data_IF_413829865316
#
_entry.id   IF_413829865316
#
_cell.length_a   1.000
_cell.length_b   1.000
_cell.length_c   1.000
_cell.angle_alpha   90.00
_cell.angle_beta   90.00
_cell.angle_gamma   90.00
#
_symmetry.space_group_name_H-M   'P 1'
#
loop_
_entity.id
_entity.type
_entity.pdbx_description
1 polymer ?
#
# COMPACT_ATOMS: atom_id res chain seq x y z
N UNK A 1 -20.87 13.53 -0.53
CA UNK A 1 -21.48 13.44 0.84
C UNK A 1 -20.08 13.67 1.69
N UNK A 2 -19.58 14.33 2.70
CA UNK A 2 -18.66 14.17 3.45
C UNK A 2 -18.70 13.04 4.29
N UNK A 3 -17.54 11.79 4.10
CA UNK A 3 -17.26 10.78 5.50
C UNK A 3 -16.12 10.67 6.21
N UNK A 4 -16.21 10.05 7.23
CA UNK A 4 -14.63 9.75 8.01
C UNK A 4 -14.62 8.20 7.91
N UNK A 5 -13.54 7.85 7.08
CA UNK A 5 -12.94 6.54 6.77
C UNK A 5 -11.43 6.71 6.96
N UNK A 6 -11.07 5.17 7.23
CA UNK A 6 -9.66 5.09 6.60
C UNK A 6 -9.76 4.74 5.32
N UNK A 7 -8.23 5.47 4.29
CA UNK A 7 -8.20 5.30 3.33
C UNK A 7 -6.64 4.86 3.42
N UNK A 8 -5.64 4.68 1.90
CA UNK A 8 -4.84 3.72 2.12
C UNK A 8 -3.41 4.33 0.67
N UNK A 9 -2.40 4.66 0.60
CA UNK A 9 -2.25 5.31 0.31
C UNK A 9 -1.19 3.47 -0.31
N UNK A 10 -0.75 2.93 -1.33
CA UNK A 10 -0.08 1.36 -1.53
C UNK A 10 0.93 2.01 -2.34
N UNK A 11 2.28 1.56 -2.88
CA UNK A 11 3.07 1.37 -3.42
C UNK A 11 3.77 0.00 -3.61
N UNK A 12 4.24 0.07 -5.02
CA UNK A 12 4.92 -1.19 -6.07
C UNK A 12 6.60 -0.52 -5.98
N UNK A 13 7.33 -0.88 -5.22
CA UNK A 13 8.76 -0.62 -5.68
C UNK A 13 8.87 -1.46 -6.48
N UNK A 14 10.11 -0.91 -7.45
CA UNK A 14 10.24 -1.90 -8.50
C UNK A 14 11.87 -1.39 -9.44
N UNK A 15 12.47 -2.47 -9.53
CA UNK A 15 13.66 -2.04 -10.91
C UNK A 15 13.22 -1.65 -12.28
N UNK A 16 13.82 -0.14 -12.23
CA UNK A 16 12.93 0.17 -13.32
C UNK A 16 13.74 -0.46 -14.61
N UNK A 17 14.78 -1.84 -15.06
CA UNK A 17 15.23 -2.04 -16.11
C UNK A 17 14.40 -3.35 -16.44
N UNK A 18 14.05 -4.40 -15.16
CA UNK A 18 13.13 -5.13 -15.22
C UNK A 18 11.73 -5.54 -15.10
N UNK A 19 10.92 -3.94 -15.02
CA UNK A 19 10.06 -3.74 -14.77
C UNK A 19 9.69 -5.05 -13.42
N UNK A 20 10.07 -5.63 -12.42
CA UNK A 20 9.86 -6.14 -11.69
C UNK A 20 9.52 -5.59 -10.32
N UNK A 21 8.40 -5.50 -9.57
CA UNK A 21 8.04 -5.25 -8.63
C UNK A 21 8.66 -5.88 -7.14
N UNK A 22 9.49 -5.76 -6.62
CA UNK A 22 10.15 -6.73 -5.52
C UNK A 22 9.68 -6.15 -3.80
N UNK A 23 8.95 -4.89 -3.80
CA UNK A 23 8.99 -4.79 -2.53
C UNK A 23 7.27 -3.87 -2.37
N UNK A 24 6.85 -3.87 -1.27
CA UNK A 24 5.31 -3.59 -1.36
C UNK A 24 5.51 -2.09 -0.39
N UNK A 25 4.86 -0.69 -0.25
CA UNK A 25 4.91 -0.40 0.89
C UNK A 25 3.08 -0.01 1.10
N UNK A 26 2.97 0.57 2.49
CA UNK A 26 1.32 1.09 2.45
C UNK A 26 1.64 2.09 3.73
N UNK A 27 0.50 2.75 3.37
CA UNK A 27 0.17 3.64 4.74
C UNK A 27 -1.36 4.13 5.07
N UNK A 28 -1.68 4.24 6.02
CA UNK A 28 -2.97 4.21 6.44
C UNK A 28 -3.58 6.14 6.96
N UNK A 29 -4.69 6.15 6.46
CA UNK A 29 -4.75 7.42 6.99
C UNK A 29 -6.30 7.96 6.96
N UNK A 30 -6.88 7.85 8.52
CA UNK A 30 -7.97 8.43 9.10
C UNK A 30 -8.24 9.76 8.66
N UNK A 31 -9.45 10.15 7.66
CA UNK A 31 -9.57 11.09 6.92
C UNK A 31 -11.20 11.35 6.32
N UNK A 32 -11.54 12.77 6.85
CA UNK A 32 -12.80 13.56 6.47
C UNK A 32 -12.46 14.42 5.68
N UNK A 33 -13.94 13.84 4.58
CA UNK A 33 -14.13 14.66 3.39
C UNK A 33 -15.10 13.99 1.95
N UNK A 34 -15.25 14.75 1.21
CA UNK A 34 -15.95 13.78 0.01
C UNK A 34 -14.11 13.30 -0.45
N UNK A 35 -15.23 11.93 -1.33
CA UNK A 35 -13.99 11.00 -1.68
C UNK A 35 -13.00 12.16 -2.76
N UNK A 36 -13.25 13.01 -3.41
CA UNK A 36 -12.46 13.65 -4.06
C UNK A 36 -11.40 14.66 -3.42
N UNK A 37 -11.62 14.81 -1.89
CA UNK A 37 -10.66 15.77 -1.26
C UNK A 37 -10.06 14.09 -0.66
N UNK A 38 -10.56 13.60 -0.27
CA UNK A 38 -9.70 12.11 0.46
C UNK A 38 -8.51 12.05 -1.05
N UNK A 39 -9.60 11.50 -2.11
CA UNK A 39 -8.75 11.18 -3.25
C UNK A 39 -7.21 12.37 -3.20
N UNK A 40 -7.28 13.36 -3.41
CA UNK A 40 -6.53 15.13 -3.92
C UNK A 40 -5.47 14.78 -2.70
N UNK A 41 -5.95 14.47 -1.27
CA UNK A 41 -4.49 13.99 -0.24
C UNK A 41 -4.02 12.82 -0.30
N UNK A 42 -4.57 11.87 -0.72
CA UNK A 42 -3.83 9.98 -1.37
C UNK A 42 -2.86 10.73 -2.45
N UNK A 43 -2.91 11.49 -3.67
CA UNK A 43 -2.24 11.87 -5.00
C UNK A 43 -1.10 13.09 -4.01
N UNK A 44 -1.25 13.53 -3.49
CA UNK A 44 -0.47 14.80 -2.55
C UNK A 44 0.71 13.62 -2.05
N UNK A 45 0.28 12.73 -0.94
CA UNK A 45 1.20 11.69 -0.33
C UNK A 45 1.79 11.15 -1.17
N UNK A 46 1.20 10.25 -2.07
CA UNK A 46 1.62 9.33 -3.02
C UNK A 46 3.19 9.21 -3.58
N UNK A 47 3.65 10.90 -3.80
CA UNK A 47 5.22 11.48 -4.11
C UNK A 47 6.00 11.35 -3.05
N UNK A 48 5.52 11.81 -1.70
CA UNK A 48 6.88 11.79 -0.84
C UNK A 48 6.51 10.47 0.24
N UNK A 49 5.21 10.37 1.17
CA UNK A 49 4.84 9.89 2.22
C UNK A 49 5.76 8.13 2.58
N UNK A 50 5.69 7.96 1.28
CA UNK A 50 6.45 6.56 1.03
C UNK A 50 8.12 6.20 2.04
N UNK A 51 8.26 6.94 2.44
CA UNK A 51 9.44 7.39 3.30
C UNK A 51 9.16 6.54 4.76
N UNK A 52 7.83 7.08 5.35
CA UNK A 52 7.60 7.06 6.67
C UNK A 52 6.26 5.52 6.19
N UNK A 53 6.34 5.03 5.27
CA UNK A 53 5.36 3.80 4.92
C UNK A 53 5.63 2.12 5.68
N UNK A 54 4.74 1.35 5.90
CA UNK A 54 5.40 0.01 6.28
C UNK A 54 5.55 -0.57 5.29
N UNK A 55 6.72 -1.10 5.28
CA UNK A 55 7.22 -2.04 4.46
C UNK A 55 6.99 -3.14 4.36
N UNK A 56 6.89 -4.23 2.92
CA UNK A 56 6.38 -5.22 3.07
C UNK A 56 7.11 -6.29 1.74
N UNK A 57 7.95 -7.65 2.18
CA UNK A 57 8.48 -7.83 0.85
C UNK A 57 7.03 -8.35 -0.23
N UNK A 58 7.24 -8.78 -1.19
CA UNK A 58 6.19 -9.03 -2.03
C UNK A 58 5.83 -10.75 -1.82
N UNK A 59 4.59 -11.33 -1.86
CA UNK A 59 4.05 -12.46 -1.48
C UNK A 59 4.27 -13.53 -2.05
N UNK A 60 5.18 -14.17 -1.52
CA UNK A 60 5.77 -15.60 -1.87
C UNK A 60 5.05 -16.32 -2.94
N UNK A 61 3.94 -16.48 -2.99
CA UNK A 61 2.59 -16.58 -4.08
C UNK A 61 2.58 -16.11 -5.56
N UNK A 62 3.59 -14.53 -5.48
CA UNK A 62 3.64 -14.21 -6.32
C UNK A 62 4.95 -14.80 -7.08
N UNK A 63 5.11 -14.77 -8.39
CA UNK A 63 6.63 -14.90 -8.64
C UNK A 63 6.95 -14.62 -10.45
N UNK A 64 8.09 -14.19 -10.65
CA UNK A 64 8.46 -13.79 -11.61
C UNK A 64 9.36 -14.89 -12.55
N UNK A 65 9.15 -15.54 -14.05
CA UNK A 65 10.67 -16.35 -14.77
C UNK A 65 11.51 -15.33 -14.88
N UNK A 66 13.02 -16.28 -14.62
CA UNK A 66 14.28 -15.51 -14.96
C UNK A 66 15.27 -16.68 -15.42
N UNK A 67 15.59 -16.56 -16.23
CA UNK A 67 17.13 -17.54 -16.40
C UNK A 67 16.32 -19.16 -16.60
N UNK A 68 15.07 -19.46 -16.80
CA UNK A 68 14.31 -20.32 -16.52
C UNK A 68 14.27 -20.93 -15.54
N UNK A 69 14.29 -20.61 -14.13
CA UNK A 69 13.86 -20.34 -12.98
C UNK A 69 12.96 -19.69 -12.21
N UNK A 70 11.87 -20.22 -11.61
CA UNK A 70 11.21 -18.96 -10.93
C UNK A 70 11.29 -18.38 -9.87
N UNK A 71 11.37 -17.03 -9.74
CA UNK A 71 11.88 -16.16 -8.36
C UNK A 71 10.18 -16.00 -7.92
N UNK A 72 10.68 -17.00 -6.59
CA UNK A 72 9.24 -16.34 -5.78
C UNK A 72 9.20 -15.03 -4.82
N UNK A 73 8.60 -14.37 -4.55
CA UNK A 73 8.81 -12.86 -3.96
C UNK A 73 8.93 -11.92 -4.68
N UNK A 74 8.34 -12.30 -5.85
CA UNK A 74 8.21 -10.58 -6.71
C UNK A 74 7.21 -10.78 -8.06
N UNK A 75 6.82 -9.70 -8.70
CA UNK A 75 5.44 -9.40 -9.44
C UNK A 75 5.89 -8.89 -10.74
N UNK A 76 5.64 -9.16 -11.87
CA UNK A 76 5.84 -8.18 -12.60
C UNK A 76 4.95 -6.69 -12.25
N UNK A 77 5.49 -5.59 -13.27
CA UNK A 77 4.65 -4.61 -12.80
C UNK A 77 3.39 -4.44 -13.57
N UNK A 78 3.22 -4.89 -14.57
CA UNK A 78 1.64 -5.29 -14.89
C UNK A 78 0.91 -5.51 -13.71
N UNK A 79 1.46 -6.13 -12.75
CA UNK A 79 0.16 -6.50 -11.75
C UNK A 79 -0.81 -5.80 -11.06
N UNK A 80 0.07 -4.50 -11.29
CA UNK A 80 -0.34 -3.31 -10.46
C UNK A 80 -2.33 -2.66 -11.53
N UNK A 81 -2.28 -3.04 -12.57
CA UNK A 81 -3.30 -2.92 -13.97
C UNK A 81 -4.36 -4.54 -13.63
N UNK A 82 -4.00 -5.16 -13.04
CA UNK A 82 -4.95 -6.31 -12.63
C UNK A 82 -5.64 -6.02 -11.98
N UNK A 83 -7.23 -5.68 -12.45
CA UNK A 83 -8.06 -5.64 -10.71
C UNK A 83 -8.22 -6.60 -10.34
N UNK A 84 -8.28 -7.90 -10.40
CA UNK A 84 -8.13 -8.65 -9.22
C UNK A 84 -6.84 -9.55 -8.84
N UNK A 85 -5.91 -9.00 -8.67
CA UNK A 85 -5.07 -8.55 -8.11
C UNK A 85 -5.19 -8.60 -6.42
N UNK A 86 -4.30 -9.70 -5.76
CA UNK A 86 -4.40 -9.53 -4.07
C UNK A 86 -3.12 -9.12 -3.68
N UNK A 87 -2.20 -8.28 -4.89
CA UNK A 87 -1.02 -8.28 -4.37
C UNK A 87 -0.79 -7.40 -3.03
N UNK A 88 -1.67 -6.41 -2.39
CA UNK A 88 -2.07 -5.85 -1.32
C UNK A 88 -2.52 -6.09 -0.11
N UNK A 89 -3.03 -7.08 0.03
CA UNK A 89 -4.03 -7.79 0.59
C UNK A 89 -3.46 -8.05 1.52
N UNK A 90 -2.55 -8.61 2.04
CA UNK A 90 -1.47 -8.17 3.36
C UNK A 90 -0.97 -7.58 4.05
N UNK A 91 -0.70 -6.23 3.03
CA UNK A 91 -0.69 -5.03 3.71
C UNK A 91 -1.32 -4.16 4.31
N UNK A 92 -3.06 -4.47 3.89
CA UNK A 92 -3.81 -3.65 3.96
C UNK A 92 -4.38 -4.33 5.72
N UNK A 93 -3.98 -5.75 5.81
CA UNK A 93 -4.39 -6.38 6.95
C UNK A 93 -2.97 -6.04 8.10
N UNK A 94 -1.51 -6.04 7.67
CA UNK A 94 -1.04 -5.55 8.24
C UNK A 94 -1.24 -3.94 9.13
N UNK A 95 -1.36 -3.29 8.08
CA UNK A 95 -1.84 -2.06 8.21
C UNK A 95 -2.89 -1.64 9.35
N UNK A 96 -4.11 -2.53 9.28
CA UNK A 96 -5.39 -2.77 10.29
C UNK A 96 -5.28 -3.53 11.06
N UNK A 97 -4.15 -4.45 11.60
CA UNK A 97 -3.41 -4.91 12.76
C UNK A 97 -2.87 -4.03 13.59
N UNK A 98 -1.75 -3.14 12.48
CA UNK A 98 -1.35 -1.90 13.76
C UNK A 98 -2.05 -0.71 14.06
N UNK A 99 -3.39 -0.62 13.45
CA UNK A 99 -4.25 0.77 14.19
C UNK A 99 -4.78 -0.27 15.34
N UNK A 100 -5.46 -1.33 14.83
CA UNK A 100 -5.92 -1.61 16.42
C UNK A 100 -5.07 -2.22 17.32
N UNK A 101 -4.16 -2.51 17.03
CA UNK A 101 -2.96 -2.62 18.18
C UNK A 101 -3.09 -1.01 18.96
N UNK A 102 -2.25 -0.30 18.45
CA UNK A 102 -2.29 1.25 18.80
C UNK A 102 -3.74 1.34 19.74
N UNK A 103 -4.77 1.55 19.19
CA UNK A 103 -5.74 1.53 19.77
C UNK A 103 -6.47 0.98 21.25
N UNK A 104 -5.81 -0.20 20.92
CA UNK A 104 -6.01 -1.52 22.32
C UNK A 104 -5.48 -1.12 23.13
N UNK A 105 -3.85 -0.73 22.89
CA UNK A 105 -2.67 -0.57 24.02
C UNK A 105 -3.27 0.91 24.66
N UNK A 106 -3.76 1.94 23.67
CA UNK A 106 -4.09 3.13 24.81
C UNK A 106 -5.35 3.10 24.97
N UNK A 107 -6.22 2.14 25.15
CA UNK A 107 -7.30 1.56 25.90
C UNK A 107 -7.03 1.13 27.21
N UNK A 108 -5.84 0.52 27.43
CA UNK A 108 -6.12 -0.46 28.56
C UNK A 108 -6.32 -2.07 28.18
N UNK A 109 -6.60 -2.13 27.06
CA UNK A 109 -6.95 -3.64 26.48
C UNK A 109 -8.38 -4.20 26.25
N UNK A 110 -8.92 -3.38 26.83
CA UNK A 110 -10.18 -3.90 27.02
C UNK A 110 -11.49 -3.65 26.16
N UNK A 111 -11.39 -2.88 24.88
CA UNK A 111 -12.03 -1.83 24.22
C UNK A 111 -12.24 -2.75 22.80
N UNK A 112 -13.14 -3.12 22.28
CA UNK A 112 -13.66 -3.48 21.01
C UNK A 112 -12.99 -2.87 20.34
N UNK A 113 -12.60 -3.09 18.92
CA UNK A 113 -11.93 -1.87 17.93
C UNK A 113 -13.35 -1.01 17.45
N UNK A 114 -13.71 0.27 17.05
CA UNK A 114 -14.67 1.03 16.35
C UNK A 114 -14.76 0.15 14.92
N UNK A 115 -15.81 -0.05 14.20
CA UNK A 115 -15.85 -0.20 13.33
C UNK A 115 -15.28 0.98 12.26
N UNK A 116 -15.16 1.96 12.95
CA UNK A 116 -15.02 3.22 11.84
C UNK A 116 -13.15 3.07 11.53
N UNK A 117 -12.40 2.02 12.31
CA UNK A 117 -10.93 1.60 12.22
C UNK A 117 -10.47 0.84 11.27
N UNK A 118 -11.67 0.07 11.67
CA UNK A 118 -11.79 -1.07 10.28
C UNK A 118 -11.29 -1.03 9.16
N UNK A 119 -10.83 -1.73 8.39
CA UNK A 119 -10.79 -1.28 6.49
C UNK A 119 -11.96 -1.37 6.07
N UNK A 120 -12.48 -0.30 5.23
CA UNK A 120 -13.84 -0.27 4.76
C UNK A 120 -13.77 -1.47 3.74
N UNK A 121 -15.28 -2.26 3.54
CA UNK A 121 -15.39 -2.83 2.84
C UNK A 121 -15.14 -2.96 1.16
N UNK A 122 -15.24 -1.24 0.98
CA UNK A 122 -14.82 -0.52 -0.78
C UNK A 122 -13.79 0.55 0.29
N UNK A 123 -12.73 -0.17 0.34
CA UNK A 123 -11.82 1.32 0.80
C UNK A 123 -11.29 2.05 -0.46
N UNK A 124 -11.12 3.27 0.19
CA UNK A 124 -10.51 4.09 -1.06
C UNK A 124 -9.12 4.01 -0.75
N UNK A 125 -8.34 4.23 -2.23
CA UNK A 125 -6.88 3.90 -1.87
C UNK A 125 -6.50 4.22 -3.27
N UNK A 126 -5.38 4.62 -3.51
CA UNK A 126 -4.29 4.97 -4.62
C UNK A 126 -3.32 3.96 -4.24
N UNK A 127 -2.64 3.33 -5.38
CA UNK A 127 -1.74 2.62 -5.85
C UNK A 127 -0.91 3.26 -7.29
N UNK A 128 0.67 3.24 -6.09
CA UNK A 128 1.75 4.42 -6.96
C UNK A 128 3.07 3.26 -7.26
N UNK A 129 3.52 3.58 -8.12
CA UNK A 129 4.81 2.90 -8.94
C UNK A 129 5.79 3.74 -8.46
N UNK A 130 6.63 2.71 -7.79
CA UNK A 130 7.93 3.21 -7.21
C UNK A 130 9.51 2.95 -7.50
N UNK A 131 9.85 3.84 -8.53
CA UNK A 131 11.09 3.49 -8.75
C UNK A 131 12.59 3.86 -8.05
N UNK A 132 13.30 2.64 -8.04
CA UNK A 132 14.45 2.52 -7.14
C UNK A 132 15.51 2.66 -8.13
N UNK A 133 16.42 3.86 -7.97
CA UNK A 133 17.08 4.18 -8.72
C UNK A 133 18.67 3.47 -8.33
N UNK A 134 19.62 3.42 -9.69
CA UNK A 134 21.02 3.03 -9.55
C UNK A 134 21.83 3.39 -8.02
N UNK A 135 21.49 4.53 -7.25
CA UNK A 135 21.81 4.93 -6.13
C UNK A 135 21.49 4.06 -4.92
N UNK A 136 19.88 3.48 -5.15
CA UNK A 136 19.26 3.08 -4.09
C UNK A 136 18.17 4.05 -3.52
N UNK A 137 18.17 5.19 -4.29
CA UNK A 137 16.87 6.23 -4.03
C UNK A 137 15.65 5.53 -4.68
N UNK A 138 14.69 5.51 -3.74
CA UNK A 138 13.28 5.20 -4.79
C UNK A 138 12.38 6.71 -4.42
N UNK A 139 12.11 6.26 -5.67
CA UNK A 139 11.36 8.22 -5.88
C UNK A 139 10.03 7.29 -6.73
N UNK A 140 8.68 7.89 -6.65
CA UNK A 140 7.19 7.90 -7.14
C UNK A 140 7.57 8.48 -8.48
N UNK A 141 7.37 7.45 -9.47
CA UNK A 141 6.62 8.00 -10.59
C UNK A 141 5.56 8.49 -11.05
N UNK A 142 5.60 10.16 -10.85
CA UNK A 142 4.15 10.53 -11.39
C UNK A 142 3.80 11.07 -12.62
N UNK A 143 2.82 9.57 -12.89
CA UNK A 143 2.12 9.94 -14.71
C UNK A 143 1.99 11.61 -14.69
N UNK A 144 2.32 12.53 -15.64
CA UNK A 144 1.36 13.36 -16.34
C UNK A 144 -0.28 13.38 -15.96
#
# INVERSE_FOLDING_TARGET
>A
MSTTEMIFNLWAIHDPDDKVVYGLAGRAYYACGTDEEKMALLKQFAVSDFVLATRMPVPERFSVESEGEALSGFCPLSELYNPETTLFQEMLQELEGEIAYRYTSDSGGEGEVPEVLKVPVNPLFLITALVEDKNGFIRALVGD
#
